data_IF_944736182930
#
_entry.id   IF_944736182930
#
_cell.length_a   1.000
_cell.length_b   1.000
_cell.length_c   1.000
_cell.angle_alpha   90.00
_cell.angle_beta   90.00
_cell.angle_gamma   90.00
#
_symmetry.space_group_name_H-M   'P 1'
#
loop_
_entity.id
_entity.type
_entity.pdbx_description
1 polymer ?
#
# COMPACT_ATOMS: atom_id res chain seq x y z
N UNK A 1 14.50 19.14 -5.37
CA UNK A 1 15.49 17.91 -4.54
C UNK A 1 14.23 17.28 -3.42
N UNK A 2 12.80 17.15 -3.60
CA UNK A 2 12.34 16.70 -2.29
C UNK A 2 11.33 15.59 -2.29
N UNK A 3 11.83 14.09 -3.36
CA UNK A 3 10.88 13.32 -3.30
C UNK A 3 11.84 11.92 -2.69
N UNK A 4 12.92 11.44 -2.82
CA UNK A 4 13.75 10.84 -2.14
C UNK A 4 12.74 10.04 -1.10
N UNK A 5 12.13 10.33 -0.09
CA UNK A 5 11.30 9.73 0.75
C UNK A 5 10.18 9.12 0.56
N UNK A 6 9.01 10.14 -0.40
CA UNK A 6 8.10 9.22 -1.21
C UNK A 6 8.08 8.10 -2.08
N UNK A 7 9.25 8.45 -3.15
CA UNK A 7 9.67 7.24 -3.60
C UNK A 7 10.46 6.11 -3.11
N UNK A 8 10.75 6.12 -1.87
CA UNK A 8 11.58 4.98 -1.15
C UNK A 8 9.64 4.46 -0.28
N UNK A 9 8.97 5.05 0.02
CA UNK A 9 8.01 4.51 0.64
C UNK A 9 6.92 3.99 -0.72
N UNK A 10 7.15 4.44 -1.55
CA UNK A 10 6.69 4.21 -3.22
C UNK A 10 6.99 2.58 -3.34
N UNK A 11 8.34 2.47 -2.90
CA UNK A 11 8.73 0.88 -3.74
C UNK A 11 8.42 0.18 -2.27
N UNK A 12 8.44 1.12 -1.33
CA UNK A 12 8.42 -0.14 0.38
C UNK A 12 7.01 -0.97 0.05
N UNK A 13 5.77 0.04 -0.36
CA UNK A 13 4.43 -0.23 -0.40
C UNK A 13 4.15 -1.42 -1.46
N UNK A 14 4.70 -1.41 -2.62
CA UNK A 14 5.15 -2.03 -3.47
C UNK A 14 5.23 -3.53 -3.23
N UNK A 15 6.34 -3.25 -2.75
CA UNK A 15 7.36 -5.23 -1.71
C UNK A 15 5.93 -5.52 -1.11
N UNK A 16 5.83 -4.94 -0.61
CA UNK A 16 4.79 -5.69 0.74
C UNK A 16 3.40 -5.81 0.50
N UNK A 17 2.87 -4.79 -0.20
CA UNK A 17 1.32 -4.98 -0.90
C UNK A 17 1.15 -5.82 -2.04
N UNK A 18 2.43 -6.20 -2.77
CA UNK A 18 1.93 -6.92 -3.89
C UNK A 18 2.91 -8.01 -3.64
N UNK A 19 4.32 -8.15 -3.01
CA UNK A 19 4.48 -9.89 -2.90
C UNK A 19 4.27 -10.76 -1.56
N UNK A 20 4.81 -10.06 -0.49
CA UNK A 20 5.07 -10.18 1.00
C UNK A 20 4.69 -9.51 1.76
N UNK A 21 3.14 -9.36 2.26
CA UNK A 21 2.72 -8.65 3.18
C UNK A 21 2.70 -9.02 4.48
N UNK A 22 3.16 -9.94 4.71
CA UNK A 22 3.27 -10.90 6.08
C UNK A 22 4.52 -10.94 6.26
N UNK A 23 5.82 -10.25 5.73
CA UNK A 23 6.83 -9.94 6.24
C UNK A 23 7.02 -9.01 6.70
N UNK A 24 5.95 -7.96 6.88
CA UNK A 24 5.76 -6.90 7.95
C UNK A 24 4.78 -7.25 8.96
N UNK A 25 4.17 -8.28 9.11
CA UNK A 25 2.90 -8.37 9.99
C UNK A 25 1.69 -8.05 9.34
N UNK A 26 1.56 -7.54 7.80
CA UNK A 26 0.56 -7.29 7.52
C UNK A 26 -0.44 -8.35 7.36
N UNK A 27 -1.62 -8.18 7.38
CA UNK A 27 -2.56 -9.29 6.23
C UNK A 27 -3.53 -8.53 5.42
N UNK A 28 -3.17 -9.06 4.47
CA UNK A 28 -4.06 -8.14 2.82
C UNK A 28 -5.33 -9.08 3.33
N UNK A 29 -6.77 -8.42 2.99
CA UNK A 29 -7.82 -8.83 2.67
C UNK A 29 -8.04 -10.01 1.47
N UNK A 30 -8.91 -10.28 1.39
CA UNK A 30 -9.27 -11.29 -0.27
C UNK A 30 -8.97 -10.52 -1.20
N UNK A 31 -9.32 -9.37 -1.11
CA UNK A 31 -9.27 -8.16 -2.74
C UNK A 31 -8.19 -6.99 -2.61
N UNK A 32 -7.51 -7.42 -1.40
CA UNK A 32 -6.01 -6.97 -1.51
C UNK A 32 -5.89 -5.53 -0.52
N UNK A 33 -6.87 -5.54 0.08
CA UNK A 33 -7.59 -4.62 1.23
C UNK A 33 -6.59 -4.44 2.39
N UNK A 34 -6.00 -3.42 3.06
CA UNK A 34 -5.39 -3.62 3.94
C UNK A 34 -6.10 -2.15 4.68
N UNK A 35 -6.39 -2.25 5.97
CA UNK A 35 -6.80 -0.84 7.11
C UNK A 35 -4.99 -0.18 6.62
N UNK A 36 -4.83 1.50 6.98
CA UNK A 36 -4.14 2.27 7.18
C UNK A 36 -3.36 1.94 8.40
N UNK A 37 -4.49 2.30 9.10
CA UNK A 37 -3.88 2.10 10.72
C UNK A 37 -2.80 0.76 10.41
N UNK A 38 -3.17 -0.07 10.40
CA UNK A 38 -2.43 -1.42 10.36
C UNK A 38 -1.36 -1.46 9.98
N UNK A 39 -1.18 -0.85 8.68
CA UNK A 39 0.02 -0.51 7.65
C UNK A 39 1.28 0.11 8.52
N UNK A 40 0.23 1.69 8.84
CA UNK A 40 1.13 2.53 9.75
C UNK A 40 2.11 1.64 11.05
N UNK A 41 1.05 0.87 11.51
CA UNK A 41 1.76 0.35 12.74
C UNK A 41 2.96 -0.80 11.97
N UNK A 42 2.67 -1.68 11.57
CA UNK A 42 3.77 -1.96 10.86
C UNK A 42 4.94 -2.16 10.56
N UNK A 43 4.88 -0.42 9.78
CA UNK A 43 5.68 -0.04 8.75
C UNK A 43 6.54 0.51 10.34
N UNK A 44 5.61 1.34 11.31
CA UNK A 44 6.70 1.73 12.03
C UNK A 44 7.35 0.46 13.26
N UNK A 45 7.00 -0.52 13.33
CA UNK A 45 7.33 -2.25 14.32
C UNK A 45 8.48 -2.54 13.15
N UNK A 46 8.77 -2.06 11.90
CA UNK A 46 9.97 -2.39 10.94
C UNK A 46 10.65 -1.40 11.08
N UNK A 47 10.77 -0.40 11.96
CA UNK A 47 11.92 0.51 11.75
C UNK A 47 11.55 1.86 10.49
N UNK A 48 10.56 1.58 9.82
CA UNK A 48 10.11 2.38 8.85
C UNK A 48 8.97 3.20 9.09
N UNK A 49 8.85 3.70 9.92
CA UNK A 49 7.60 4.66 10.22
C UNK A 49 7.27 5.32 8.85
N UNK A 50 5.64 5.64 8.69
CA UNK A 50 5.29 6.21 7.97
C UNK A 50 3.98 6.94 7.85
N UNK A 51 3.80 8.53 7.85
CA UNK A 51 2.84 8.91 8.58
C UNK A 51 1.77 9.20 7.31
N UNK A 52 0.36 9.30 7.77
CA UNK A 52 -0.82 9.33 6.80
C UNK A 52 -0.59 10.03 5.71
N UNK A 53 -0.45 11.32 6.24
CA UNK A 53 -0.17 12.45 4.86
C UNK A 53 0.91 11.83 4.33
N UNK A 54 2.34 11.09 4.28
CA UNK A 54 3.20 10.63 3.35
C UNK A 54 2.51 9.78 2.42
N UNK A 55 2.34 8.82 3.16
CA UNK A 55 1.17 7.92 2.14
C UNK A 55 0.38 8.47 1.24
N UNK A 56 -0.43 9.39 1.63
CA UNK A 56 -1.65 10.50 0.60
C UNK A 56 -0.98 11.04 -0.02
N UNK A 57 0.49 11.52 0.22
CA UNK A 57 1.29 12.00 -1.04
C UNK A 57 1.74 11.15 -1.73
N UNK A 58 1.98 10.25 -1.30
CA UNK A 58 2.69 9.05 -2.30
C UNK A 58 1.70 8.62 -3.44
N UNK A 59 -0.28 8.18 -2.42
CA UNK A 59 -0.96 7.92 -3.60
C UNK A 59 -1.14 9.26 -4.66
N UNK A 60 -1.15 10.17 -4.45
CA UNK A 60 -1.66 11.61 -5.10
C UNK A 60 -0.68 12.00 -6.05
N UNK A 61 0.46 11.33 -5.59
CA UNK A 61 1.66 11.80 -6.50
C UNK A 61 2.20 10.64 -7.69
N UNK A 62 0.91 9.54 -7.19
CA UNK A 62 1.41 8.26 -8.44
C UNK A 62 0.31 8.62 -9.33
N UNK A 63 1.34 9.05 -10.66
CA UNK A 63 0.95 9.11 -11.84
C UNK A 63 0.07 7.91 -12.73
N UNK A 64 0.54 6.32 -11.80
CA UNK A 64 0.25 5.40 -12.35
C UNK A 64 -0.70 4.89 -11.90
N UNK A 65 -1.51 5.45 -10.53
CA UNK A 65 -2.28 4.74 -9.98
C UNK A 65 -2.19 2.83 -9.27
N UNK A 66 -1.12 3.73 -8.54
CA UNK A 66 -0.24 2.00 -8.05
C UNK A 66 -1.27 1.60 -6.89
N UNK A 67 -1.85 2.58 -6.21
CA UNK A 67 -2.16 2.84 -4.97
C UNK A 67 -3.71 2.99 -4.98
N UNK A 68 -4.69 2.59 -4.49
CA UNK A 68 -5.96 3.48 -3.91
C UNK A 68 -6.24 3.19 -2.58
N UNK A 69 -6.86 4.38 -1.90
CA UNK A 69 -7.97 4.17 -1.27
C UNK A 69 -8.71 3.99 -0.85
N UNK A 70 -10.00 3.16 0.07
CA UNK A 70 -11.05 2.88 0.08
C UNK A 70 -12.31 4.26 0.08
N UNK A 71 -13.38 4.28 -0.04
CA UNK A 71 -14.40 5.61 -0.11
C UNK A 71 -13.95 6.11 1.07
N UNK A 72 -13.77 5.57 2.25
CA UNK A 72 -13.50 5.97 3.33
C UNK A 72 -11.82 6.93 3.99
N UNK A 73 -11.09 5.82 2.93
CA UNK A 73 -9.89 6.55 3.25
C UNK A 73 -8.63 5.65 4.63
N UNK A 74 -9.71 4.29 4.78
CA UNK A 74 -9.35 3.90 6.17
C UNK A 74 -8.74 2.88 5.25
N UNK A 75 -8.73 1.89 4.33
CA UNK A 75 -8.60 0.76 3.70
C UNK A 75 -7.38 1.57 2.46
N UNK A 76 -6.26 1.12 2.14
CA UNK A 76 -5.36 1.01 1.21
C UNK A 76 -5.14 -0.12 0.36
N UNK A 77 -4.91 -0.42 -0.82
CA UNK A 77 -4.47 -1.20 -1.86
C UNK A 77 -4.12 -0.77 -2.98
N UNK A 78 -2.84 -2.32 -3.33
CA UNK A 78 -2.20 -2.16 -4.35
C UNK A 78 -3.29 -2.15 -5.73
N UNK A 79 -3.52 -1.64 -6.96
CA UNK A 79 -4.30 -1.43 -7.53
C UNK A 79 -3.92 -2.96 -8.61
N UNK A 80 -2.51 -3.08 -8.75
CA UNK A 80 -2.31 -4.08 -9.96
C UNK A 80 -0.74 -4.91 -9.19
N UNK A 81 -0.52 -5.95 -9.83
CA UNK A 81 0.77 -6.51 -10.02
C UNK A 81 1.53 -7.71 -8.19
N UNK A 82 -0.02 -8.14 -7.98
CA UNK A 82 0.42 -8.76 -6.93
C UNK A 82 0.30 -10.18 -7.51
N UNK A 83 2.04 -10.87 -6.88
CA UNK A 83 2.36 -11.78 -6.84
C UNK A 83 2.13 -13.01 -6.14
N UNK A 84 0.76 -12.84 -4.93
CA UNK A 84 0.57 -13.39 -3.95
C UNK A 84 -1.69 -13.57 -4.48
N UNK A 85 -2.11 -14.85 -3.92
CA UNK A 85 -3.30 -15.09 -4.24
C UNK A 85 -4.04 -14.32 -3.44
N UNK A 86 -4.34 -12.98 -4.23
CA UNK A 86 -5.72 -11.93 -4.21
C UNK A 86 -6.32 -12.18 -5.30
N UNK A 87 -7.82 -12.06 -4.77
CA UNK A 87 -8.84 -12.10 -5.58
C UNK A 87 -9.26 -10.72 -5.90
N UNK A 88 -8.84 -10.38 -6.84
CA UNK A 88 -8.69 -9.23 -7.40
C UNK A 88 -9.68 -9.16 -8.71
N UNK A 89 -11.45 -9.24 -8.16
CA UNK A 89 -12.16 -9.52 -9.08
C UNK A 89 -12.21 -8.63 -10.56
N UNK A 90 -11.12 -8.39 -11.22
CA UNK A 90 -10.59 -7.54 -12.82
C UNK A 90 -12.19 -8.23 -13.29
N UNK A 91 -12.81 -7.12 -13.24
CA UNK A 91 -13.89 -7.37 -13.85
C UNK A 91 -13.51 -6.39 -15.32
N UNK A 92 -13.00 -7.23 -15.97
CA UNK A 92 -12.73 -6.62 -17.52
C UNK A 92 -13.96 -6.32 -18.14
N UNK A 93 -13.82 -4.64 -18.39
CA UNK A 93 -15.41 -4.17 -18.87
C UNK A 93 -14.24 -3.41 -20.16
#
# INVERSE_FOLDING_TARGET
>A
MSDSRLVKISKYLSKYLRHTPDAIGIKLAPSGWVAVDELLTACAKNKFPISRQKLEAVVESNEKQRFSFDSTGTLIRANQGHSIKVDLQVSAQ
#
